data_IF_211604786388
#
_entry.id   IF_211604786388
#
_cell.length_a   1.000
_cell.length_b   1.000
_cell.length_c   1.000
_cell.angle_alpha   90.00
_cell.angle_beta   90.00
_cell.angle_gamma   90.00
#
_symmetry.space_group_name_H-M   'P 1'
#
loop_
_entity.id
_entity.type
_entity.pdbx_description
1 polymer ?
#
# COMPACT_ATOMS: atom_id res chain seq x y z
N UNK A 1 -13.61 10.87 -29.94
CA UNK A 1 -13.63 10.45 -28.14
C UNK A 1 -11.94 9.61 -27.94
N UNK A 2 -11.42 10.44 -26.80
CA UNK A 2 -9.67 10.42 -26.77
C UNK A 2 -9.82 9.17 -25.21
N UNK A 3 -9.26 8.44 -25.35
CA UNK A 3 -9.21 7.53 -24.17
C UNK A 3 -7.79 7.36 -24.09
N UNK A 4 -7.24 8.25 -22.85
CA UNK A 4 -5.83 8.60 -22.59
C UNK A 4 -5.96 7.55 -21.51
N UNK A 5 -5.35 6.69 -21.29
CA UNK A 5 -4.71 5.18 -20.75
C UNK A 5 -3.27 5.15 -20.22
N UNK A 6 -2.70 6.37 -19.34
CA UNK A 6 -1.71 6.34 -19.27
C UNK A 6 -1.21 5.66 -17.84
N UNK A 7 0.19 4.87 -18.19
CA UNK A 7 0.84 4.48 -17.33
C UNK A 7 0.99 4.76 -16.35
N UNK A 8 0.64 4.64 -15.20
CA UNK A 8 0.93 5.18 -13.45
C UNK A 8 1.52 4.56 -12.48
N UNK A 9 2.39 3.00 -13.41
CA UNK A 9 2.96 1.78 -12.44
C UNK A 9 4.02 2.04 -11.72
N UNK A 10 5.42 3.18 -12.48
CA UNK A 10 6.45 3.20 -12.12
C UNK A 10 6.88 4.32 -10.76
N UNK A 11 5.84 5.18 -10.49
CA UNK A 11 6.54 5.96 -9.60
C UNK A 11 5.99 5.37 -8.38
N UNK A 12 5.18 4.96 -7.99
CA UNK A 12 4.30 4.29 -6.49
C UNK A 12 5.60 3.53 -6.18
N UNK A 13 6.36 2.28 -6.92
CA UNK A 13 6.79 1.34 -6.31
C UNK A 13 8.26 1.94 -5.60
N UNK A 14 8.57 3.56 -6.23
CA UNK A 14 10.17 4.19 -5.72
C UNK A 14 9.64 5.27 -4.40
N UNK A 15 8.53 5.44 -3.83
CA UNK A 15 8.00 5.95 -3.32
C UNK A 15 8.01 4.87 -1.72
N UNK A 16 7.54 3.96 -1.95
CA UNK A 16 7.34 2.95 -0.68
C UNK A 16 8.95 2.46 -0.55
N UNK A 17 9.68 2.45 -1.07
CA UNK A 17 11.08 1.52 -1.37
C UNK A 17 12.11 2.91 -0.60
N UNK A 18 11.75 4.22 -0.96
CA UNK A 18 12.66 4.89 -0.32
C UNK A 18 11.87 5.32 1.00
N UNK A 19 10.51 4.97 1.96
CA UNK A 19 9.94 5.35 2.91
C UNK A 19 10.75 3.91 3.74
N UNK A 20 10.83 3.25 2.81
CA UNK A 20 10.86 1.93 3.75
C UNK A 20 12.90 2.14 4.02
N UNK A 21 14.05 2.76 2.74
CA UNK A 21 14.87 3.10 3.06
C UNK A 21 15.24 3.91 4.26
N UNK A 22 14.67 4.87 4.32
CA UNK A 22 15.04 6.10 5.39
C UNK A 22 14.21 5.33 6.45
N UNK A 23 13.11 4.57 7.00
CA UNK A 23 12.97 4.07 7.79
C UNK A 23 14.04 3.46 8.42
N UNK A 24 14.96 2.25 7.69
CA UNK A 24 15.53 1.45 7.88
C UNK A 24 16.75 2.12 8.37
N UNK A 25 17.49 2.87 7.72
CA UNK A 25 18.67 4.22 8.07
C UNK A 25 18.28 4.51 9.87
N UNK A 26 16.69 5.34 9.61
CA UNK A 26 16.64 5.72 11.27
C UNK A 26 16.81 4.53 12.23
N UNK A 27 16.25 3.18 12.17
CA UNK A 27 16.72 2.21 12.95
C UNK A 27 17.51 1.55 13.18
N UNK A 28 18.81 1.75 12.42
CA UNK A 28 19.87 1.76 12.67
C UNK A 28 21.10 2.87 13.44
N UNK A 29 20.63 4.28 13.30
CA UNK A 29 20.57 4.97 14.36
C UNK A 29 20.71 5.04 15.50
N UNK A 30 19.21 4.55 15.81
CA UNK A 30 18.74 4.01 17.43
C UNK A 30 19.17 3.20 18.07
N UNK A 31 19.88 2.22 17.29
CA UNK A 31 20.62 0.90 17.94
C UNK A 31 22.29 1.56 18.72
N UNK A 32 22.67 1.04 19.97
CA UNK A 32 23.65 1.66 20.64
C UNK A 32 25.06 0.61 19.50
N UNK A 33 25.72 1.29 19.13
CA UNK A 33 26.98 0.61 18.24
C UNK A 33 27.41 -1.04 19.26
N UNK A 34 26.81 -1.68 18.62
CA UNK A 34 27.82 -2.82 18.22
C UNK A 34 28.53 -2.99 16.62
N UNK A 35 29.71 -2.97 17.03
CA UNK A 35 30.28 -2.84 15.43
C UNK A 35 29.97 -3.63 14.39
N UNK A 36 29.22 -3.06 13.44
CA UNK A 36 29.55 -3.44 12.08
C UNK A 36 30.48 -2.31 11.48
N UNK A 37 31.60 -2.92 11.33
CA UNK A 37 32.61 -2.32 10.60
C UNK A 37 32.08 -2.90 8.93
N UNK A 38 31.34 -1.42 8.34
CA UNK A 38 31.04 -0.89 6.81
C UNK A 38 31.88 -0.18 6.75
N UNK A 39 33.32 0.15 5.91
CA UNK A 39 33.86 1.14 6.39
C UNK A 39 33.11 2.72 5.42
N UNK A 40 33.64 3.33 6.04
CA UNK A 40 32.78 4.67 6.43
C UNK A 40 34.22 5.54 5.12
N UNK A 41 33.62 5.43 3.85
CA UNK A 41 34.10 6.79 3.55
C UNK A 41 32.90 8.02 3.09
N UNK A 42 33.57 9.25 2.66
CA UNK A 42 33.07 10.34 3.62
C UNK A 42 31.82 10.80 3.23
N UNK A 43 30.85 11.94 4.71
CA UNK A 43 29.92 12.71 4.33
C UNK A 43 30.45 13.54 2.96
N UNK A 44 29.89 13.38 1.90
CA UNK A 44 29.75 14.28 1.09
C UNK A 44 27.98 14.74 1.08
N UNK A 45 27.79 16.09 1.03
CA UNK A 45 26.52 16.41 1.36
C UNK A 45 25.65 16.38 -0.10
N UNK A 46 24.84 15.15 0.15
CA UNK A 46 23.78 15.01 -0.73
C UNK A 46 22.69 15.47 0.30
N UNK A 47 22.43 16.35 1.00
CA UNK A 47 20.99 16.85 1.02
C UNK A 47 19.87 16.22 -0.14
N UNK A 48 19.86 14.65 0.39
CA UNK A 48 18.54 14.44 -0.56
C UNK A 48 17.28 15.10 0.25
N UNK A 49 16.99 16.17 -0.13
CA UNK A 49 15.66 16.87 0.35
C UNK A 49 14.89 15.66 0.04
N UNK A 50 13.77 15.04 1.36
CA UNK A 50 12.52 14.43 0.80
C UNK A 50 11.78 15.14 -0.11
N UNK A 51 12.00 14.82 -1.42
CA UNK A 51 11.42 16.32 -2.24
C UNK A 51 10.10 16.11 -2.51
N UNK A 52 9.48 16.82 -1.84
CA UNK A 52 7.98 16.86 -1.14
C UNK A 52 7.70 18.03 -2.28
N UNK A 53 8.34 17.89 -3.26
CA UNK A 53 7.77 18.52 -4.54
C UNK A 53 6.48 17.97 -5.36
N UNK A 54 5.65 18.67 -4.39
CA UNK A 54 4.25 18.59 -5.10
C UNK A 54 3.42 17.09 -5.86
N UNK A 55 4.48 16.31 -5.45
CA UNK A 55 4.11 15.10 -6.26
C UNK A 55 2.98 14.28 -4.87
N UNK A 56 1.73 13.52 -5.75
CA UNK A 56 0.98 13.44 -4.84
C UNK A 56 1.37 12.18 -4.34
N UNK A 57 1.17 11.38 -2.68
CA UNK A 57 2.33 10.78 -2.42
C UNK A 57 1.83 9.54 -2.64
N UNK A 58 1.01 8.86 -3.64
CA UNK A 58 0.76 8.12 -4.43
C UNK A 58 -0.57 7.37 -4.15
N UNK A 59 -0.57 5.76 -3.89
CA UNK A 59 -1.73 5.41 -2.90
C UNK A 59 -1.60 5.86 -1.52
N UNK A 60 -2.67 5.44 -1.11
CA UNK A 60 -2.84 5.29 0.54
C UNK A 60 -2.15 4.21 1.39
N UNK A 61 -1.38 3.49 0.71
CA UNK A 61 -0.21 2.53 1.22
C UNK A 61 0.47 3.54 1.48
N UNK A 62 1.30 4.41 0.03
CA UNK A 62 2.50 4.86 0.17
C UNK A 62 2.30 5.88 0.93
N UNK A 63 1.28 6.93 0.69
CA UNK A 63 1.04 8.07 1.83
C UNK A 63 1.33 7.84 2.85
N UNK A 64 0.61 6.83 3.97
CA UNK A 64 1.22 5.80 4.93
C UNK A 64 2.35 5.88 5.37
N UNK A 65 3.22 5.20 4.58
CA UNK A 65 4.60 4.71 4.64
C UNK A 65 5.88 6.34 4.46
N UNK A 66 5.36 6.75 3.48
CA UNK A 66 5.84 8.28 3.82
C UNK A 66 5.63 9.29 4.74
N UNK A 67 4.76 9.39 5.24
CA UNK A 67 4.51 10.01 6.37
C UNK A 67 5.22 9.40 7.70
N UNK A 68 5.01 8.41 8.07
CA UNK A 68 6.24 7.05 9.00
C UNK A 68 7.63 7.65 8.95
N UNK A 69 8.01 7.65 7.41
CA UNK A 69 9.40 8.45 7.54
C UNK A 69 9.37 9.16 8.01
N UNK A 70 8.50 10.53 7.56
CA UNK A 70 9.00 12.15 7.72
C UNK A 70 8.64 11.81 9.32
N UNK A 71 7.68 11.13 10.04
CA UNK A 71 7.34 11.08 11.46
C UNK A 71 9.04 10.84 12.13
N UNK A 72 9.31 9.55 11.31
CA UNK A 72 10.87 9.08 11.77
C UNK A 72 12.16 9.89 11.62
N UNK A 73 12.08 11.35 10.81
CA UNK A 73 12.89 11.84 10.61
C UNK A 73 13.15 12.87 11.04
N UNK A 74 11.88 13.63 11.89
CA UNK A 74 12.00 14.53 12.94
C UNK A 74 12.56 15.82 11.76
N UNK A 75 12.56 15.69 10.81
CA UNK A 75 13.20 16.99 10.53
C UNK A 75 12.53 18.39 10.11
N UNK A 76 13.34 19.72 11.09
CA UNK A 76 12.29 20.70 11.36
C UNK A 76 11.97 21.15 9.68
N UNK A 77 11.05 21.92 9.65
CA UNK A 77 9.90 22.50 8.40
C UNK A 77 9.04 21.42 7.44
N UNK A 78 9.31 20.20 8.44
CA UNK A 78 8.35 19.26 7.14
C UNK A 78 6.95 19.04 7.70
N UNK A 79 6.29 20.07 8.61
CA UNK A 79 4.83 19.84 9.06
C UNK A 79 3.90 19.88 8.33
N UNK A 80 4.17 21.44 7.52
CA UNK A 80 3.08 21.55 6.50
C UNK A 80 3.07 19.80 5.49
N UNK A 81 4.10 19.25 4.99
CA UNK A 81 4.07 18.00 4.24
C UNK A 81 3.29 16.36 5.37
N UNK A 82 3.48 16.47 6.44
CA UNK A 82 3.38 15.77 7.63
C UNK A 82 1.63 16.19 7.71
N UNK A 83 1.14 17.12 7.70
CA UNK A 83 -0.09 17.70 7.58
C UNK A 83 -1.04 17.33 6.54
N UNK A 84 -0.32 17.75 5.51
CA UNK A 84 -1.30 17.29 4.31
C UNK A 84 -1.45 15.70 3.66
N UNK A 85 -0.43 14.89 4.08
CA UNK A 85 -0.09 13.34 3.93
C UNK A 85 -1.87 12.90 4.79
N UNK A 86 -1.74 13.39 6.56
CA UNK A 86 -2.45 13.36 7.44
C UNK A 86 -4.14 13.92 7.06
N UNK A 87 -4.26 14.42 6.46
CA UNK A 87 -5.47 14.79 5.46
C UNK A 87 -5.92 13.95 4.51
N UNK A 88 -4.86 13.67 3.72
CA UNK A 88 -5.04 12.56 2.43
C UNK A 88 -5.52 11.35 3.12
N UNK A 89 -4.87 11.25 4.07
CA UNK A 89 -5.03 9.51 4.85
C UNK A 89 -6.91 9.97 5.27
N UNK A 90 -7.06 11.05 5.78
CA UNK A 90 -8.13 10.56 6.96
C UNK A 90 -9.33 11.12 5.64
N UNK A 91 -8.88 12.05 4.41
CA UNK A 91 -9.73 12.01 3.33
C UNK A 91 -10.37 10.97 2.73
N UNK A 92 -9.94 9.94 2.84
CA UNK A 92 -9.92 8.41 2.34
C UNK A 92 -10.32 7.37 2.73
N UNK A 93 -10.68 7.78 4.34
CA UNK A 93 -10.92 6.80 5.12
C UNK A 93 -12.30 6.44 4.74
N UNK A 94 -12.74 5.01 4.79
CA UNK A 94 -13.89 4.86 4.38
C UNK A 94 -14.86 4.97 5.42
N UNK A 95 -16.21 4.65 5.54
CA UNK A 95 -16.91 5.25 6.76
C UNK A 95 -17.14 3.97 7.50
N UNK A 96 -16.61 2.91 7.63
CA UNK A 96 -16.12 1.81 8.55
C UNK A 96 -14.90 2.10 9.10
N UNK A 97 -14.28 3.26 8.60
CA UNK A 97 -12.87 3.62 9.13
C UNK A 97 -11.94 3.10 8.76
N UNK A 98 -12.21 2.19 7.62
CA UNK A 98 -11.12 1.23 7.04
C UNK A 98 -10.24 2.25 6.16
N UNK A 99 -9.31 1.62 5.37
CA UNK A 99 -8.84 2.18 3.71
C UNK A 99 -8.88 1.39 3.20
N UNK A 100 -9.31 -0.10 2.55
CA UNK A 100 -9.90 -1.11 1.70
C UNK A 100 -8.93 -2.31 2.29
N UNK A 101 -7.97 -2.30 2.81
CA UNK A 101 -7.24 -3.99 2.64
C UNK A 101 -6.59 -3.69 4.30
N UNK A 102 -6.15 -5.00 4.43
CA UNK A 102 -5.65 -5.16 6.11
C UNK A 102 -4.04 -4.40 6.17
N UNK A 103 -2.98 -4.73 4.73
CA UNK A 103 -1.70 -3.93 4.79
C UNK A 103 -2.25 -2.57 4.73
N UNK A 104 -2.89 -1.85 4.01
CA UNK A 104 -3.37 -0.50 3.99
C UNK A 104 -3.50 0.06 5.81
N UNK A 105 -4.20 -0.92 6.14
CA UNK A 105 -4.85 -0.63 7.74
C UNK A 105 -3.76 -0.94 8.39
N UNK A 106 -3.14 -1.47 8.16
CA UNK A 106 -1.54 -2.24 9.21
C UNK A 106 -0.45 -0.95 8.89
N UNK A 107 -0.17 -0.12 7.81
CA UNK A 107 1.04 1.01 7.67
C UNK A 107 0.16 2.51 7.64
N UNK A 108 -1.44 2.65 7.45
CA UNK A 108 -1.85 3.89 8.26
C UNK A 108 -1.80 4.33 9.27
N UNK A 109 -2.38 3.15 10.22
CA UNK A 109 -2.90 3.27 11.85
C UNK A 109 -1.86 3.79 12.45
N UNK A 110 -0.58 3.31 12.42
CA UNK A 110 0.62 4.20 13.05
C UNK A 110 0.68 5.55 12.30
N UNK A 111 0.70 6.08 11.29
CA UNK A 111 0.93 6.98 11.02
C UNK A 111 -0.41 8.34 11.35
N UNK A 112 -1.37 7.83 11.58
CA UNK A 112 -2.70 8.36 12.28
C UNK A 112 -1.98 8.76 13.67
N UNK A 113 -2.01 8.10 14.10
CA UNK A 113 -1.28 7.76 15.93
C UNK A 113 -0.32 9.02 15.54
N UNK A 114 0.81 9.75 14.49
CA UNK A 114 1.92 10.13 14.85
C UNK A 114 2.99 9.51 14.93
N UNK A 115 3.19 7.71 14.85
CA UNK A 115 4.08 7.08 15.23
C UNK A 115 4.45 6.49 13.92
N UNK A 116 5.64 5.85 14.24
CA UNK A 116 6.40 5.23 12.95
C UNK A 116 6.60 3.74 13.09
N UNK A 117 6.97 2.76 12.19
CA UNK A 117 7.68 1.55 12.33
C UNK A 117 8.95 1.52 13.41
N UNK A 118 9.71 2.26 13.20
CA UNK A 118 10.53 2.86 14.22
C UNK A 118 10.53 2.87 15.52
N UNK A 119 9.04 3.68 16.13
CA UNK A 119 8.65 3.96 17.18
C UNK A 119 8.27 2.34 18.12
N UNK A 120 8.80 1.39 17.25
CA UNK A 120 8.45 -0.09 18.02
C UNK A 120 9.06 -0.41 19.43
N UNK A 121 10.24 -0.31 19.16
CA UNK A 121 11.48 -0.05 20.54
C UNK A 121 10.78 0.68 21.45
N UNK A 122 10.18 1.68 21.37
CA UNK A 122 9.67 2.25 22.50
C UNK A 122 8.25 1.40 23.23
N UNK A 123 7.74 0.66 22.85
CA UNK A 123 6.35 0.06 23.12
C UNK A 123 6.43 -0.24 24.73
N UNK A 124 5.66 0.10 25.47
CA UNK A 124 4.98 -0.07 26.73
C UNK A 124 3.60 -0.64 26.30
N UNK A 125 4.15 -2.57 26.16
CA UNK A 125 2.98 -3.32 26.44
C UNK A 125 2.59 -3.67 27.72
N UNK A 126 1.28 -3.02 27.68
CA UNK A 126 0.00 -3.16 28.91
C UNK A 126 -0.85 -4.82 28.63
N UNK A 127 -0.48 -5.35 30.05
CA UNK A 127 -1.44 -6.78 29.45
C UNK A 127 -2.72 -6.07 29.44
N UNK A 128 -3.11 -5.86 28.49
CA UNK A 128 -4.70 -5.46 28.45
C UNK A 128 -5.75 -7.08 28.12
N UNK A 129 -6.25 -7.34 29.63
CA UNK A 129 -7.72 -8.25 29.40
C UNK A 129 -8.45 -7.40 28.68
N UNK A 130 -8.67 -7.23 27.14
CA UNK A 130 -9.82 -6.69 26.37
C UNK A 130 -10.37 -7.53 25.75
N UNK A 131 -11.30 -8.07 26.07
CA UNK A 131 -12.18 -8.84 24.96
C UNK A 131 -12.52 -7.92 24.02
N UNK A 132 -11.30 -8.57 22.65
CA UNK A 132 -11.73 -7.63 21.52
C UNK A 132 -13.13 -8.61 21.02
N UNK A 133 -14.00 -8.10 21.14
CA UNK A 133 -15.68 -7.84 20.35
C UNK A 133 -14.79 -7.77 18.92
N UNK A 134 -14.95 -9.02 18.50
CA UNK A 134 -14.50 -8.29 16.70
C UNK A 134 -15.92 -8.43 16.57
N UNK A 135 -16.19 -7.69 15.90
CA UNK A 135 -17.45 -6.89 14.79
C UNK A 135 -17.81 -8.42 13.84
N UNK A 136 -18.15 -9.15 14.23
CA UNK A 136 -18.33 -10.30 12.58
C UNK A 136 -18.74 -9.38 12.00
N UNK A 137 -18.31 -9.33 10.65
CA UNK A 137 -19.10 -8.61 9.48
C UNK A 137 -20.06 -9.09 9.28
N UNK A 138 -21.30 -8.50 9.39
CA UNK A 138 -22.88 -8.79 8.97
C UNK A 138 -22.73 -8.91 7.35
N UNK A 139 -22.33 -9.68 6.64
CA UNK A 139 -22.41 -10.22 5.45
C UNK A 139 -24.19 -9.70 5.07
N UNK A 140 -24.19 -8.46 4.74
CA UNK A 140 -26.06 -8.82 3.97
C UNK A 140 -26.19 -9.41 3.48
N UNK A 141 -27.29 -10.75 3.56
CA UNK A 141 -27.66 -11.35 3.01
C UNK A 141 -27.93 -11.29 1.58
N UNK A 142 -27.58 -11.83 0.59
CA UNK A 142 -27.73 -11.95 -1.11
C UNK A 142 -29.09 -11.63 -1.53
N UNK A 143 -29.35 -10.00 -1.68
CA UNK A 143 -30.82 -10.01 -2.68
C UNK A 143 -30.29 -10.80 -4.31
N UNK A 144 -30.68 -11.46 -4.57
CA UNK A 144 -30.22 -12.26 -5.84
C UNK A 144 -29.56 -11.27 -6.92
N UNK A 145 -28.39 -10.99 -7.31
CA UNK A 145 -27.61 -10.01 -7.87
C UNK A 145 -27.52 -10.57 -9.30
N UNK A 146 -28.28 -9.50 -10.12
CA UNK A 146 -28.30 -9.81 -11.68
C UNK A 146 -26.56 -9.91 -11.97
N UNK A 147 -26.43 -10.66 -12.51
CA UNK A 147 -25.42 -10.96 -12.67
C UNK A 147 -24.04 -9.83 -13.48
N UNK A 148 -23.06 -9.07 -13.42
CA UNK A 148 -22.52 -8.50 -13.83
C UNK A 148 -21.41 -9.49 -15.14
N UNK A 149 -21.55 -8.87 -16.34
CA UNK A 149 -20.80 -8.83 -16.99
C UNK A 149 -19.51 -8.36 -17.02
N UNK A 150 -18.41 -9.22 -17.06
CA UNK A 150 -16.94 -8.76 -17.04
C UNK A 150 -16.22 -9.15 -18.72
N UNK A 151 -15.60 -8.57 -18.98
CA UNK A 151 -14.36 -8.57 -20.23
C UNK A 151 -13.38 -9.01 -19.43
N UNK A 152 -12.53 -9.68 -19.56
CA UNK A 152 -11.25 -10.30 -19.04
C UNK A 152 -10.10 -10.58 -20.09
N UNK A 153 -9.68 -9.71 -20.79
CA UNK A 153 -8.44 -9.64 -21.45
C UNK A 153 -7.25 -10.11 -20.66
N UNK A 154 -6.03 -10.97 -21.52
CA UNK A 154 -5.06 -11.70 -20.95
C UNK A 154 -3.89 -11.09 -22.20
N UNK A 155 -2.76 -10.64 -22.38
CA UNK A 155 -2.16 -10.11 -22.69
C UNK A 155 -0.55 -10.58 -22.95
N UNK A 156 -0.55 -11.45 -23.71
CA UNK A 156 1.51 -12.60 -22.81
C UNK A 156 2.38 -12.11 -24.24
N UNK A 157 3.36 -11.51 -23.39
CA UNK A 157 4.89 -10.70 -24.38
C UNK A 157 4.15 -9.37 -24.81
N UNK A 158 5.42 -8.96 -24.59
CA UNK A 158 5.50 -7.51 -24.68
C UNK A 158 5.18 -7.00 -26.39
N UNK A 159 5.00 -7.50 -26.90
CA UNK A 159 4.57 -7.04 -28.39
C UNK A 159 3.00 -7.52 -28.60
N UNK A 160 2.13 -7.59 -27.67
CA UNK A 160 0.70 -7.38 -27.58
C UNK A 160 0.40 -8.69 -28.86
N UNK A 161 1.23 -9.62 -29.30
CA UNK A 161 0.49 -10.11 -30.17
C UNK A 161 -0.09 -11.58 -29.95
N UNK A 162 -0.60 -11.96 -28.91
CA UNK A 162 -1.44 -12.72 -28.22
C UNK A 162 -2.05 -12.01 -26.97
N UNK A 163 -3.30 -11.67 -27.51
CA UNK A 163 -4.41 -11.39 -26.78
C UNK A 163 -5.60 -11.89 -26.38
N UNK A 164 -5.98 -12.59 -25.68
CA UNK A 164 -7.04 -13.55 -25.32
C UNK A 164 -7.92 -12.89 -24.14
N UNK A 165 -9.33 -12.93 -24.82
CA UNK A 165 -10.03 -12.14 -24.16
C UNK A 165 -11.60 -13.09 -23.70
N UNK A 166 -12.05 -12.89 -22.71
CA UNK A 166 -13.19 -14.16 -22.33
C UNK A 166 -14.20 -13.51 -21.54
N UNK A 167 -15.92 -13.44 -21.97
CA UNK A 167 -16.51 -13.24 -21.38
C UNK A 167 -17.24 -13.70 -20.14
N UNK A 168 -17.23 -12.74 -19.19
CA UNK A 168 -17.92 -13.92 -17.96
C UNK A 168 -18.84 -13.41 -16.98
N UNK A 169 -19.68 -14.10 -16.48
CA UNK A 169 -21.29 -13.96 -15.88
C UNK A 169 -20.71 -13.81 -14.59
N UNK A 170 -20.50 -12.80 -13.43
CA UNK A 170 -20.11 -13.01 -12.19
C UNK A 170 -21.12 -11.61 -11.56
N UNK A 171 -20.91 -12.60 -9.76
CA UNK A 171 -21.58 -11.60 -9.39
C UNK A 171 -20.95 -10.68 -9.03
N UNK A 172 -21.86 -9.32 -8.17
CA UNK A 172 -21.83 -7.77 -8.36
C UNK A 172 -20.71 -7.13 -7.59
N UNK A 173 -20.08 -8.64 -6.69
CA UNK A 173 -18.58 -8.02 -5.99
C UNK A 173 -17.40 -8.76 -6.33
N UNK A 174 -17.61 -9.68 -7.42
CA UNK A 174 -16.47 -10.46 -7.74
C UNK A 174 -14.54 -9.98 -7.56
N UNK A 175 -14.35 -10.24 -6.90
CA UNK A 175 -13.12 -9.32 -6.61
C UNK A 175 -11.81 -10.37 -7.74
N UNK A 176 -10.70 -9.46 -8.61
CA UNK A 176 -10.59 -10.30 -9.60
C UNK A 176 -9.44 -11.52 -9.58
N UNK A 177 -9.46 -12.00 -8.47
CA UNK A 177 -8.95 -13.61 -8.48
C UNK A 177 -10.08 -14.42 -8.79
N UNK A 178 -11.34 -14.17 -8.02
CA UNK A 178 -12.79 -14.61 -8.73
C UNK A 178 -12.93 -14.67 -9.88
N UNK A 179 -12.57 -13.57 -10.65
CA UNK A 179 -12.61 -13.31 -12.24
C UNK A 179 -11.53 -14.43 -13.40
N UNK A 180 -10.45 -14.36 -12.67
CA UNK A 180 -9.41 -15.25 -13.04
C UNK A 180 -9.42 -16.65 -12.72
N UNK A 181 -10.01 -17.34 -11.49
CA UNK A 181 -10.25 -18.55 -11.42
C UNK A 181 -11.74 -18.88 -12.30
N UNK A 182 -12.44 -18.30 -12.50
CA UNK A 182 -13.64 -18.43 -13.35
C UNK A 182 -13.18 -18.47 -14.87
N UNK A 183 -12.63 -17.63 -15.30
CA UNK A 183 -11.53 -17.63 -16.51
C UNK A 183 -10.91 -19.04 -16.52
N UNK A 184 -10.41 -19.51 -15.73
CA UNK A 184 -9.70 -20.29 -15.91
C UNK A 184 -10.07 -22.05 -15.96
N UNK A 185 -11.19 -21.81 -15.38
CA UNK A 185 -12.57 -22.90 -15.72
C UNK A 185 -12.99 -22.99 -16.67
N UNK A 186 -13.29 -22.00 -17.12
CA UNK A 186 -14.17 -21.59 -18.57
C UNK A 186 -13.00 -22.67 -19.80
N UNK A 187 -11.88 -21.27 -19.73
CA UNK A 187 -11.01 -21.82 -20.69
C UNK A 187 -9.38 -22.16 -19.96
N UNK A 188 -8.90 -23.34 -20.65
CA UNK A 188 -7.34 -23.33 -20.13
C UNK A 188 -6.39 -22.76 -20.53
N UNK A 189 -6.78 -21.85 -21.43
CA UNK A 189 -5.95 -20.59 -21.92
C UNK A 189 -5.34 -20.04 -21.04
N UNK A 190 -6.42 -20.01 -19.95
CA UNK A 190 -6.06 -18.46 -18.85
C UNK A 190 -5.76 -19.41 -17.53
N UNK A 191 -4.34 -19.90 -17.72
CA UNK A 191 -3.83 -20.06 -16.01
C UNK A 191 -3.23 -19.38 -15.78
N UNK A 192 -3.23 -18.99 -14.82
CA UNK A 192 -2.44 -18.49 -13.57
C UNK A 192 -1.79 -19.30 -12.20
N UNK A 193 -0.42 -19.41 -12.34
CA UNK A 193 -0.42 -19.75 -11.08
C UNK A 193 0.32 -18.97 -9.95
N UNK A 194 -0.19 -18.74 -8.72
CA UNK A 194 -0.27 -18.16 -7.64
C UNK A 194 0.61 -19.26 -6.51
N UNK A 195 2.15 -18.70 -6.22
CA UNK A 195 2.95 -19.16 -4.86
C UNK A 195 2.37 -19.02 -3.69
N UNK A 196 1.45 -19.43 -3.64
CA UNK A 196 1.14 -19.54 -1.87
C UNK A 196 2.44 -19.96 -0.98
#
# INVERSE_FOLDING_TARGET
MINHFGFEKEEVKTTDLRSIGHLVLRLAEQQPRERVDLDAEPRGQEHQRVAASRRRFGSIHSTGLALQALIAAEEPGTETVKGRAMTNLLMNQDWQGTYGNELDNYYVVPALNMKSLASIHDRKCRPHTHDTQGTEGVYSQAENPKPTIVHYSLWIGGSKNEIQTITLAMPKHANFLEVMEAAQKLNPHFVSYFHQ
#
